data_IF_545519026406
#
_entry.id   IF_545519026406
#
_cell.length_a   1.000
_cell.length_b   1.000
_cell.length_c   1.000
_cell.angle_alpha   90.00
_cell.angle_beta   90.00
_cell.angle_gamma   90.00
#
_symmetry.space_group_name_H-M   'P 1'
#
loop_
_entity.id
_entity.type
_entity.pdbx_description
1 polymer ?
#
# COMPACT_ATOMS: atom_id res chain seq x y z
N UNK A 1 19.71 -10.56 33.50
CA UNK A 1 18.71 -10.43 32.58
C UNK A 1 18.63 -8.44 32.22
N UNK A 2 18.66 -8.22 30.91
CA UNK A 2 18.78 -7.20 30.29
C UNK A 2 17.38 -6.55 31.53
N UNK A 3 17.68 -5.18 31.85
CA UNK A 3 16.57 -4.29 32.33
C UNK A 3 15.56 -3.91 30.88
N UNK A 4 14.55 -5.09 31.06
CA UNK A 4 13.55 -4.44 30.24
C UNK A 4 12.95 -3.13 30.00
N UNK A 5 13.68 -2.27 29.04
CA UNK A 5 12.97 -0.58 29.20
C UNK A 5 11.15 -0.52 29.32
N UNK A 6 11.13 0.52 30.49
CA UNK A 6 9.77 0.29 30.79
C UNK A 6 9.28 1.69 29.37
N UNK A 7 8.28 1.02 28.60
CA UNK A 7 7.93 2.26 27.99
C UNK A 7 6.42 2.78 28.22
N UNK A 8 6.56 3.84 28.25
CA UNK A 8 5.59 5.06 28.78
C UNK A 8 5.38 6.39 27.83
N UNK A 9 6.22 6.38 26.90
CA UNK A 9 5.51 7.13 25.87
C UNK A 9 5.81 6.40 24.13
N UNK A 10 4.71 6.53 23.11
CA UNK A 10 4.98 5.64 22.16
C UNK A 10 4.65 7.03 20.83
N UNK A 11 5.68 7.11 19.89
CA UNK A 11 5.55 7.87 18.83
C UNK A 11 4.62 7.41 17.44
N UNK A 12 4.10 7.88 17.05
CA UNK A 12 3.48 7.21 15.86
C UNK A 12 4.15 8.04 14.31
N UNK A 13 4.28 7.31 13.34
CA UNK A 13 4.76 8.52 12.08
C UNK A 13 3.82 7.52 10.64
N UNK A 14 3.75 8.50 9.83
CA UNK A 14 3.35 7.73 8.41
C UNK A 14 4.68 8.01 7.74
N UNK A 15 5.57 7.24 6.77
CA UNK A 15 6.64 6.88 6.05
C UNK A 15 6.05 6.70 4.69
N UNK A 16 6.43 7.33 3.37
CA UNK A 16 6.00 6.72 2.13
C UNK A 16 4.81 7.70 1.61
N UNK A 17 4.43 6.69 0.79
CA UNK A 17 3.03 7.00 0.27
C UNK A 17 1.61 7.31 0.99
N UNK A 18 0.94 7.68 1.03
CA UNK A 18 -0.08 7.64 1.55
C UNK A 18 -1.40 6.08 1.14
N UNK A 19 -2.18 5.46 2.39
CA UNK A 19 -2.93 5.07 1.49
C UNK A 19 -4.17 4.74 2.45
N UNK A 20 -5.74 4.29 2.16
CA UNK A 20 -7.07 4.53 2.61
C UNK A 20 -6.64 3.54 3.61
N UNK A 21 -6.60 4.18 5.22
CA UNK A 21 -6.77 3.38 6.37
C UNK A 21 -5.80 3.36 7.30
N UNK A 22 -4.62 4.28 6.71
CA UNK A 22 -3.79 4.56 7.83
C UNK A 22 -3.98 5.91 9.00
N UNK A 23 -5.18 6.63 8.80
CA UNK A 23 -5.63 7.15 10.07
C UNK A 23 -6.44 5.77 10.93
N UNK A 24 -7.35 5.10 10.11
CA UNK A 24 -7.61 3.92 11.15
C UNK A 24 -6.50 3.24 12.06
N UNK A 25 -5.37 3.09 11.66
CA UNK A 25 -4.49 2.66 12.08
C UNK A 25 -3.39 3.58 12.82
N UNK A 26 -3.50 5.09 12.94
CA UNK A 26 -3.03 5.97 13.92
C UNK A 26 -3.78 5.75 14.84
N UNK A 27 -5.15 5.93 14.72
CA UNK A 27 -6.36 6.28 15.94
C UNK A 27 -6.22 4.23 16.28
N UNK A 28 -6.13 3.61 15.91
CA UNK A 28 -5.96 2.39 16.85
C UNK A 28 -4.63 2.43 17.62
N UNK A 29 -3.15 2.66 17.83
CA UNK A 29 -2.28 2.98 17.96
C UNK A 29 -2.11 4.17 19.79
N UNK A 30 -2.92 5.11 19.09
CA UNK A 30 -3.10 6.33 19.66
C UNK A 30 -4.36 5.63 20.81
N UNK A 31 -5.38 4.94 20.70
CA UNK A 31 -6.39 4.64 21.58
C UNK A 31 -6.17 3.39 22.35
N UNK A 32 -4.86 2.56 21.60
CA UNK A 32 -4.86 1.16 22.42
C UNK A 32 -3.74 1.57 23.42
N UNK A 33 -2.80 2.58 23.38
CA UNK A 33 -1.48 2.97 24.13
C UNK A 33 -2.29 4.11 25.15
N UNK A 34 -3.39 4.46 25.05
CA UNK A 34 -3.91 5.59 26.26
C UNK A 34 -4.59 4.78 26.95
N UNK A 35 -5.21 3.66 26.68
CA UNK A 35 -5.80 3.22 27.53
C UNK A 35 -5.28 2.11 27.94
N UNK A 36 -3.87 1.71 27.75
CA UNK A 36 -3.17 1.28 28.46
C UNK A 36 -2.62 1.83 29.27
N UNK A 37 -2.60 3.21 29.54
CA UNK A 37 -2.07 4.50 30.58
C UNK A 37 -0.68 4.94 29.83
N UNK A 38 -0.74 4.83 28.65
CA UNK A 38 0.75 5.48 28.08
C UNK A 38 0.60 6.60 27.26
N UNK A 39 1.74 7.77 27.26
CA UNK A 39 1.59 8.78 26.47
C UNK A 39 1.94 8.56 24.96
N UNK A 40 1.07 9.45 24.15
CA UNK A 40 1.13 9.19 22.64
C UNK A 40 1.69 10.49 22.28
N UNK A 41 2.86 10.33 20.89
CA UNK A 41 3.48 11.37 20.25
C UNK A 41 3.14 11.13 18.53
N UNK A 42 2.14 12.01 18.24
CA UNK A 42 2.43 12.26 16.45
C UNK A 42 3.07 12.83 15.97
N UNK A 43 4.07 12.27 14.86
CA UNK A 43 4.77 12.71 13.89
C UNK A 43 4.79 13.34 12.98
N UNK A 44 4.44 14.26 12.30
CA UNK A 44 4.04 15.19 11.17
C UNK A 44 5.25 14.67 10.06
N UNK A 45 4.35 14.76 8.93
CA UNK A 45 5.42 14.39 8.01
C UNK A 45 6.85 13.21 7.83
N UNK A 46 6.18 12.53 8.55
CA UNK A 46 6.77 11.40 8.55
C UNK A 46 8.47 11.44 9.29
N UNK A 47 9.55 11.25 8.71
CA UNK A 47 11.02 10.61 9.13
C UNK A 47 11.49 12.30 9.01
N UNK A 48 11.10 12.89 7.85
CA UNK A 48 11.08 14.46 7.82
C UNK A 48 10.95 15.35 8.66
N UNK A 49 9.60 15.19 9.19
CA UNK A 49 8.99 15.76 10.49
C UNK A 49 9.67 15.33 11.39
N UNK A 50 10.73 14.10 11.72
CA UNK A 50 11.00 13.98 12.72
C UNK A 50 12.46 14.28 13.43
N UNK A 51 12.92 14.61 12.07
CA UNK A 51 14.37 15.42 11.70
C UNK A 51 13.82 16.87 12.20
N UNK A 52 13.01 17.72 11.76
CA UNK A 52 12.39 18.90 11.73
C UNK A 52 11.90 19.18 13.23
N UNK A 53 11.53 17.84 14.12
CA UNK A 53 10.73 18.44 15.48
C UNK A 53 9.28 18.54 15.42
N UNK A 54 8.96 17.89 14.06
CA UNK A 54 7.06 17.99 14.13
C UNK A 54 6.68 17.36 15.15
N UNK A 55 6.62 17.34 16.52
CA UNK A 55 6.18 16.44 17.00
C UNK A 55 5.03 16.95 18.10
N UNK A 56 3.89 16.18 18.13
CA UNK A 56 2.72 16.97 18.93
C UNK A 56 1.82 15.71 20.09
N UNK A 57 1.30 16.30 21.18
CA UNK A 57 0.71 15.07 22.22
C UNK A 57 -0.52 14.92 21.24
N UNK A 58 -0.79 13.62 21.14
CA UNK A 58 -2.07 13.18 21.15
C UNK A 58 -2.33 12.49 22.09
N UNK A 59 -4.13 13.24 22.16
CA UNK A 59 -5.13 12.86 22.78
C UNK A 59 -6.33 11.62 21.88
N UNK A 60 -6.95 11.25 22.67
CA UNK A 60 -8.47 10.34 21.92
C UNK A 60 -8.85 11.12 21.05
N UNK A 61 -9.18 13.17 21.51
CA UNK A 61 -9.94 13.65 21.01
C UNK A 61 -9.41 13.66 19.04
N UNK A 62 -7.79 13.84 19.43
CA UNK A 62 -7.48 14.05 17.99
C UNK A 62 -7.38 13.14 16.88
N UNK A 63 -8.32 12.07 17.23
CA UNK A 63 -8.56 10.37 16.26
C UNK A 63 -10.03 10.30 16.89
N UNK A 64 -10.41 11.14 16.96
CA UNK A 64 -12.12 10.90 16.75
C UNK A 64 -12.30 11.38 15.54
N UNK A 65 -13.62 10.41 14.99
CA UNK A 65 -14.05 10.76 13.62
C UNK A 65 -12.51 10.62 12.22
N UNK A 66 -11.95 10.03 12.45
CA UNK A 66 -11.19 9.99 11.50
C UNK A 66 -10.58 8.45 10.84
N UNK A 67 -11.09 7.35 11.37
CA UNK A 67 -11.46 6.01 10.74
C UNK A 67 -12.47 6.31 9.66
N UNK A 68 -12.77 6.62 8.93
CA UNK A 68 -13.30 6.82 7.70
C UNK A 68 -12.95 8.16 7.19
N UNK A 69 -11.66 8.37 7.48
CA UNK A 69 -11.09 9.49 6.64
C UNK A 69 -9.85 9.26 5.98
N UNK A 70 -10.03 8.81 4.23
CA UNK A 70 -9.14 8.85 3.54
C UNK A 70 -7.81 9.90 3.81
N UNK A 71 -6.25 9.37 3.60
CA UNK A 71 -5.19 10.35 3.88
C UNK A 71 -4.77 10.12 5.17
N UNK A 72 -3.88 11.06 5.10
CA UNK A 72 -3.40 10.98 6.97
C UNK A 72 -3.28 12.53 7.39
N UNK A 73 -4.14 12.05 8.74
CA UNK A 73 -3.96 13.41 9.72
C UNK A 73 -2.86 13.72 9.84
N UNK A 74 -1.40 12.91 9.91
CA UNK A 74 -0.33 13.22 10.11
C UNK A 74 0.55 13.84 9.24
N UNK A 75 0.19 13.52 7.99
CA UNK A 75 0.70 13.81 6.48
C UNK A 75 1.61 13.21 6.48
N UNK A 76 2.50 12.55 5.52
CA UNK A 76 3.62 12.29 4.76
C UNK A 76 4.55 13.13 4.02
N UNK A 77 5.83 12.63 4.46
CA UNK A 77 7.09 13.17 3.30
C UNK A 77 8.44 12.30 3.16
N UNK A 78 8.42 12.66 1.23
CA UNK A 78 10.25 11.85 1.34
C UNK A 78 10.90 12.79 2.28
N UNK A 79 11.87 12.05 2.70
CA UNK A 79 13.32 12.16 3.52
C UNK A 79 14.29 11.73 3.11
N UNK A 80 15.66 12.31 2.41
CA UNK A 80 16.61 11.62 2.03
C UNK A 80 17.52 11.60 2.51
N UNK A 81 17.33 12.47 4.26
CA UNK A 81 18.67 12.48 5.30
C UNK A 81 18.41 11.38 5.84
N UNK A 82 17.51 10.68 5.46
CA UNK A 82 17.26 8.84 6.90
C UNK A 82 17.99 7.98 5.90
N UNK A 83 18.59 8.14 4.91
CA UNK A 83 19.29 7.33 3.95
C UNK A 83 20.74 7.36 4.73
N UNK A 84 21.44 8.58 5.35
CA UNK A 84 22.16 9.22 5.83
C UNK A 84 22.67 8.81 7.47
N UNK A 85 23.72 7.66 7.83
CA UNK A 85 23.83 7.42 9.14
C UNK A 85 23.62 8.72 10.10
N UNK A 86 24.00 9.82 9.79
CA UNK A 86 24.08 11.37 10.44
C UNK A 86 22.56 11.65 10.73
N UNK A 87 21.34 11.49 9.66
CA UNK A 87 20.22 11.79 9.94
C UNK A 87 19.85 10.60 10.71
N UNK A 88 20.18 9.39 10.58
CA UNK A 88 19.45 8.12 11.60
C UNK A 88 19.96 8.38 13.03
N UNK A 89 20.97 8.99 13.01
CA UNK A 89 21.93 9.17 14.98
C UNK A 89 21.24 10.89 15.24
N UNK A 90 20.80 11.79 14.37
CA UNK A 90 19.83 12.77 14.52
C UNK A 90 18.48 12.64 15.05
N UNK A 91 17.81 11.58 14.22
CA UNK A 91 16.36 11.19 14.29
C UNK A 91 16.41 10.23 15.66
N UNK A 92 17.37 9.57 16.08
CA UNK A 92 17.11 8.68 16.94
C UNK A 92 17.51 9.49 18.42
N UNK A 93 18.37 10.46 18.23
CA UNK A 93 18.82 11.46 19.44
C UNK A 93 17.58 12.19 19.63
N UNK A 94 16.55 13.07 18.81
CA UNK A 94 15.34 13.37 18.92
C UNK A 94 14.46 12.34 19.35
N UNK A 95 14.14 11.05 19.30
CA UNK A 95 13.59 10.29 19.43
C UNK A 95 13.57 10.30 21.51
N UNK A 96 14.65 9.86 21.36
CA UNK A 96 15.68 10.46 23.21
C UNK A 96 15.37 11.59 23.93
N UNK A 97 15.16 12.63 22.93
CA UNK A 97 15.15 14.03 23.93
C UNK A 97 13.74 14.32 24.04
N UNK A 98 12.56 13.80 23.19
CA UNK A 98 11.00 13.81 23.31
C UNK A 98 10.91 12.77 24.20
N UNK A 99 11.56 11.84 24.71
CA UNK A 99 11.22 10.52 25.62
C UNK A 99 10.21 9.53 24.97
N UNK A 100 10.35 9.32 23.73
CA UNK A 100 9.56 8.34 22.50
C UNK A 100 10.54 7.33 23.30
N UNK A 101 9.61 6.21 24.00
CA UNK A 101 10.49 4.87 24.05
C UNK A 101 10.27 3.86 23.05
N UNK A 102 9.39 3.85 22.05
CA UNK A 102 9.08 3.10 21.15
C UNK A 102 8.60 3.84 20.14
N UNK A 103 8.71 3.79 18.73
CA UNK A 103 7.90 3.87 17.37
C UNK A 103 7.11 3.24 16.95
N UNK A 104 5.91 3.83 16.58
CA UNK A 104 5.20 2.90 15.44
C UNK A 104 5.34 3.16 13.99
N UNK A 105 5.52 2.93 13.01
CA UNK A 105 6.33 3.50 12.00
C UNK A 105 5.31 2.73 10.49
N UNK A 106 4.52 3.39 10.30
CA UNK A 106 3.35 3.07 9.30
C UNK A 106 3.52 3.12 7.61
N UNK A 107 3.62 2.34 6.97
CA UNK A 107 4.12 2.57 5.45
C UNK A 107 4.58 0.86 4.63
N UNK A 108 5.65 1.42 4.00
CA UNK A 108 6.25 0.31 3.13
C UNK A 108 8.02 -0.26 3.39
N UNK A 109 8.10 -1.02 3.05
CA UNK A 109 9.89 -1.38 3.04
C UNK A 109 10.78 -0.25 3.14
N UNK A 110 10.26 0.58 2.38
CA UNK A 110 11.39 1.99 2.95
C UNK A 110 11.69 2.23 3.72
N UNK A 111 10.14 2.51 4.66
CA UNK A 111 9.57 3.29 5.99
C UNK A 111 10.67 1.76 6.80
N UNK A 112 10.21 0.49 7.09
CA UNK A 112 10.87 -0.25 7.87
C UNK A 112 12.21 -0.43 7.56
N UNK A 113 12.79 -0.01 6.87
CA UNK A 113 14.36 0.13 6.70
C UNK A 113 14.74 1.04 7.04
N UNK A 114 14.00 2.41 7.11
CA UNK A 114 14.15 3.67 8.26
C UNK A 114 13.99 3.49 9.28
N UNK A 115 13.11 2.58 10.12
CA UNK A 115 12.97 1.75 11.31
C UNK A 115 13.47 0.54 12.04
N UNK A 116 14.25 0.13 11.03
CA UNK A 116 15.47 -0.85 11.32
C UNK A 116 16.15 -0.21 11.99
N UNK A 117 16.80 0.82 11.41
CA UNK A 117 18.29 2.00 11.53
C UNK A 117 18.08 2.47 12.78
N UNK A 118 16.75 2.62 12.85
CA UNK A 118 16.37 3.75 14.33
C UNK A 118 16.47 2.51 15.35
N UNK A 119 16.15 1.53 15.27
CA UNK A 119 16.23 0.40 16.20
C UNK A 119 17.54 -0.44 16.73
N UNK A 120 18.85 -0.14 15.71
CA UNK A 120 20.12 -0.19 15.45
C UNK A 120 20.64 1.25 16.64
N UNK A 121 20.37 2.01 16.67
CA UNK A 121 20.35 3.31 17.72
C UNK A 121 19.28 3.10 19.14
N UNK A 122 18.80 1.98 19.41
CA UNK A 122 18.28 1.74 20.88
C UNK A 122 16.61 2.49 20.66
N UNK A 123 16.29 2.24 19.61
CA UNK A 123 14.59 2.76 19.49
C UNK A 123 14.07 2.00 19.10
N UNK A 124 13.08 1.18 20.14
CA UNK A 124 11.73 0.32 20.17
C UNK A 124 11.24 0.64 18.60
N UNK A 125 10.98 -0.65 17.47
CA UNK A 125 10.34 0.06 16.73
C UNK A 125 9.51 -0.83 15.90
N UNK A 126 8.37 -0.63 15.75
CA UNK A 126 6.70 -1.50 14.92
C UNK A 126 6.79 -0.85 14.10
N UNK A 127 7.00 -1.71 12.55
CA UNK A 127 6.22 -1.59 11.10
C UNK A 127 4.39 -2.08 11.13
N UNK A 128 3.82 -1.10 10.47
CA UNK A 128 2.66 -1.52 10.03
C UNK A 128 2.64 -1.46 8.80
N UNK A 129 2.40 -2.53 7.86
CA UNK A 129 2.20 -2.50 6.20
C UNK A 129 1.08 -1.80 5.80
N UNK A 130 1.50 -0.46 5.33
CA UNK A 130 0.53 0.35 4.96
C UNK A 130 0.80 0.89 3.68
N UNK A 131 0.24 0.16 2.64
CA UNK A 131 0.50 0.64 0.89
C UNK A 131 -0.52 -0.04 0.26
N UNK A 132 -0.79 0.43 -1.29
CA UNK A 132 -1.99 0.09 -1.79
C UNK A 132 -1.75 -0.94 -2.69
N UNK A 133 -0.32 -1.10 -2.57
CA UNK A 133 0.29 -1.61 -3.90
C UNK A 133 0.68 -3.27 -3.48
N UNK A 134 0.66 -4.03 -2.52
CA UNK A 134 0.16 -5.00 -1.72
C UNK A 134 1.97 -5.85 -1.76
N UNK A 135 3.01 -5.09 -2.39
CA UNK A 135 4.46 -5.63 -2.54
C UNK A 135 5.28 -6.08 -1.06
N UNK A 136 4.50 -5.78 -0.17
CA UNK A 136 5.48 -6.78 0.94
C UNK A 136 5.29 -7.94 1.62
N UNK A 137 6.17 -8.95 1.32
CA UNK A 137 6.28 -10.11 1.32
C UNK A 137 6.20 -10.41 2.52
N UNK A 138 6.28 -9.77 3.71
CA UNK A 138 6.05 -10.68 4.27
C UNK A 138 4.84 -10.63 5.19
N UNK A 139 3.56 -10.15 4.39
CA UNK A 139 2.42 -10.19 4.82
C UNK A 139 1.42 -10.50 3.50
N UNK A 140 0.43 -10.69 3.56
CA UNK A 140 -0.30 -11.54 3.07
C UNK A 140 -1.56 -10.06 2.68
N UNK A 141 -1.66 -9.08 3.28
CA UNK A 141 -2.21 -7.82 3.28
C UNK A 141 -1.51 -6.55 3.69
N UNK A 142 -1.80 -5.63 3.05
CA UNK A 142 -1.48 -4.44 3.34
C UNK A 142 -2.19 -3.26 3.46
N UNK A 143 -2.41 -2.55 3.98
CA UNK A 143 -3.49 -1.44 4.72
C UNK A 143 -3.86 -0.51 3.37
N UNK A 144 -4.93 -0.31 2.87
CA UNK A 144 -5.01 0.59 1.85
C UNK A 144 -5.44 -0.49 0.29
N UNK A 145 -4.60 -1.50 0.38
CA UNK A 145 -5.10 -2.20 -0.94
C UNK A 145 -6.40 -2.99 -1.25
N UNK A 146 -7.37 -2.84 -0.54
CA UNK A 146 -8.34 -3.35 -0.49
C UNK A 146 -9.62 -1.99 -1.33
N UNK A 147 -9.37 -0.88 -0.62
CA UNK A 147 -9.74 0.48 -1.14
C UNK A 147 -9.25 0.78 -2.41
N UNK A 148 -7.92 0.50 -2.74
CA UNK A 148 -7.73 1.12 -3.88
C UNK A 148 -7.94 0.18 -4.81
N UNK A 149 -8.18 -1.43 -4.74
CA UNK A 149 -9.07 -2.46 -5.88
C UNK A 149 -10.11 -1.77 -6.12
N UNK A 150 -10.84 -1.98 -5.01
CA UNK A 150 -12.50 -1.26 -4.83
C UNK A 150 -12.60 0.30 -5.77
N UNK A 151 -11.97 1.29 -5.51
CA UNK A 151 -11.79 2.54 -6.21
C UNK A 151 -11.43 2.46 -7.69
N UNK A 152 -10.49 1.44 -8.07
CA UNK A 152 -10.28 1.38 -9.45
C UNK A 152 -11.36 0.57 -9.87
N UNK A 153 -11.88 -1.25 -9.51
CA UNK A 153 -13.11 -1.16 -10.23
C UNK A 153 -14.15 -0.44 -10.52
N UNK A 154 -14.56 0.82 -9.49
CA UNK A 154 -15.62 1.52 -9.79
C UNK A 154 -15.33 2.04 -11.12
N UNK A 155 -14.20 2.35 -11.09
CA UNK A 155 -13.55 3.70 -12.39
C UNK A 155 -13.75 2.81 -13.67
N UNK A 156 -13.46 1.45 -13.53
CA UNK A 156 -12.93 0.42 -14.58
C UNK A 156 -14.59 0.10 -15.00
N UNK A 157 -15.51 -0.11 -14.08
CA UNK A 157 -16.92 -0.75 -14.59
C UNK A 157 -18.16 0.24 -15.59
N UNK A 158 -17.66 2.00 -15.04
CA UNK A 158 -17.68 3.16 -15.57
C UNK A 158 -17.22 3.34 -16.87
N UNK A 159 -15.87 2.72 -17.04
CA UNK A 159 -15.41 2.89 -18.94
C UNK A 159 -16.07 1.67 -19.11
N UNK A 160 -15.79 0.63 -18.55
CA UNK A 160 -16.98 -0.34 -19.61
C UNK A 160 -18.11 -0.03 -20.09
N UNK A 161 -19.02 0.78 -19.27
CA UNK A 161 -19.91 1.49 -19.79
C UNK A 161 -20.02 2.02 -21.40
N UNK A 162 -19.20 2.91 -21.28
CA UNK A 162 -18.76 3.91 -22.64
C UNK A 162 -18.06 3.20 -23.49
N UNK A 163 -16.96 2.23 -23.35
CA UNK A 163 -16.72 1.62 -23.97
C UNK A 163 -17.46 0.69 -24.81
N UNK A 164 -18.47 -0.54 -24.12
CA UNK A 164 -19.38 -0.76 -24.73
C UNK A 164 -20.56 -0.51 -25.55
N UNK A 165 -20.88 0.99 -25.43
CA UNK A 165 -21.74 1.93 -25.95
C UNK A 165 -21.34 2.02 -27.05
N UNK A 166 -19.84 2.61 -27.57
CA UNK A 166 -19.31 2.89 -28.66
C UNK A 166 -18.24 1.76 -29.32
N UNK A 167 -18.16 0.52 -28.62
CA UNK A 167 -17.88 -0.43 -29.56
C UNK A 167 -15.93 -0.62 -29.30
N UNK A 168 -15.34 0.09 -28.37
CA UNK A 168 -13.94 0.41 -28.17
C UNK A 168 -13.31 -1.00 -27.52
N UNK A 169 -12.13 -0.50 -27.93
CA UNK A 169 -11.01 -1.14 -26.77
C UNK A 169 -10.75 -0.20 -25.45
N UNK A 170 -10.44 -0.15 -24.68
CA UNK A 170 -10.20 0.35 -23.62
C UNK A 170 -9.03 -0.21 -22.63
N UNK A 171 -7.61 0.73 -22.15
CA UNK A 171 -6.77 0.72 -21.65
C UNK A 171 -6.97 1.05 -20.13
N UNK A 172 -7.12 0.20 -19.56
CA UNK A 172 -7.00 0.91 -17.86
C UNK A 172 -5.57 0.73 -16.86
N UNK A 173 -5.20 1.87 -17.18
CA UNK A 173 -3.43 2.20 -15.93
C UNK A 173 -3.94 1.79 -14.70
N UNK A 174 -3.70 1.32 -13.71
CA UNK A 174 -3.76 0.98 -12.36
C UNK A 174 -2.36 1.04 -11.75
N UNK A 175 -2.42 2.05 -10.59
CA UNK A 175 -1.17 1.78 -9.39
C UNK A 175 -0.71 0.46 -9.19
N UNK A 176 0.42 0.54 -8.45
CA UNK A 176 1.17 -1.01 -8.23
C UNK A 176 2.22 -0.47 -7.99
N UNK A 177 2.87 0.35 -8.51
CA UNK A 177 4.51 0.52 -8.68
C UNK A 177 4.86 -0.64 -9.86
N UNK A 178 6.04 -1.36 -8.99
CA UNK A 178 6.98 -2.28 -9.39
C UNK A 178 6.17 -4.09 -9.33
N UNK A 179 4.70 -3.81 -9.06
CA UNK A 179 4.32 -4.87 -8.98
C UNK A 179 2.87 -5.08 -9.14
N UNK A 180 2.42 -5.93 -9.88
CA UNK A 180 1.05 -6.45 -10.65
C UNK A 180 -0.03 -7.10 -9.87
N UNK A 181 -0.36 -7.02 -8.65
CA UNK A 181 -1.31 -7.42 -7.96
C UNK A 181 -2.47 -6.12 -8.05
N UNK A 182 -2.64 -5.06 -7.43
CA UNK A 182 -3.35 -4.04 -8.27
C UNK A 182 -4.68 -4.30 -9.22
N UNK A 183 -3.24 -4.88 -10.67
CA UNK A 183 -3.88 -5.14 -12.06
C UNK A 183 -4.53 -6.56 -12.14
N UNK A 184 -4.21 -7.33 -11.46
CA UNK A 184 -4.53 -8.65 -11.14
C UNK A 184 -5.91 -8.94 -10.52
N UNK A 185 -6.30 -8.23 -9.43
CA UNK A 185 -7.60 -8.05 -8.86
C UNK A 185 -8.47 -7.60 -9.61
N UNK A 186 -8.24 -6.09 -10.30
CA UNK A 186 -8.96 -5.47 -10.75
C UNK A 186 -9.59 -6.66 -12.37
N UNK A 187 -8.45 -6.79 -12.85
CA UNK A 187 -8.59 -7.73 -14.20
C UNK A 187 -9.83 -8.54 -13.70
N UNK A 188 -9.52 -9.71 -12.65
CA UNK A 188 -10.14 -10.91 -12.06
C UNK A 188 -11.79 -10.08 -11.95
N UNK A 189 -11.75 -9.33 -11.22
CA UNK A 189 -12.95 -8.31 -10.46
C UNK A 189 -14.21 -8.04 -11.35
N UNK A 190 -13.02 -7.05 -12.84
CA UNK A 190 -14.03 -6.93 -13.82
C UNK A 190 -14.03 -7.66 -15.25
N UNK A 191 -13.55 -8.90 -14.95
CA UNK A 191 -13.45 -9.85 -16.05
C UNK A 191 -13.02 -8.95 -17.61
N UNK A 192 -11.20 -8.47 -17.14
CA UNK A 192 -10.79 -8.46 -18.36
C UNK A 192 -10.40 -9.36 -19.65
N UNK A 193 -10.19 -8.72 -20.74
CA UNK A 193 -9.84 -9.59 -21.44
C UNK A 193 -8.70 -9.63 -21.35
N UNK A 194 -7.53 -8.75 -21.34
CA UNK A 194 -5.85 -9.21 -20.60
C UNK A 194 -5.95 -7.96 -19.39
N UNK A 195 -4.76 -8.93 -18.65
CA UNK A 195 -4.21 -8.06 -17.72
C UNK A 195 -2.57 -7.98 -18.19
N UNK A 196 -1.85 -6.75 -18.18
CA UNK A 196 -0.71 -6.80 -18.12
C UNK A 196 0.48 -6.39 -16.84
N UNK A 197 1.32 -6.94 -16.54
CA UNK A 197 2.09 -6.98 -15.29
C UNK A 197 3.41 -6.89 -15.35
N UNK A 198 3.78 -6.00 -14.01
CA UNK A 198 5.57 -6.32 -14.67
C UNK A 198 6.33 -7.26 -14.55
N UNK A 199 5.73 -8.46 -13.81
CA UNK A 199 6.65 -9.70 -13.77
C UNK A 199 6.18 -10.62 -14.72
N UNK A 200 5.38 -10.13 -15.72
CA UNK A 200 5.39 -10.47 -17.06
C UNK A 200 6.55 -9.74 -17.94
N UNK A 201 7.83 -10.53 -18.32
CA UNK A 201 8.63 -9.42 -18.55
C UNK A 201 8.62 -9.44 -20.39
N UNK A 202 7.99 -10.41 -21.22
CA UNK A 202 7.41 -10.57 -22.44
C UNK A 202 6.09 -10.56 -22.57
N UNK A 203 5.37 -9.93 -22.15
CA UNK A 203 3.77 -9.25 -22.84
C UNK A 203 4.26 -9.41 -24.61
N UNK A 204 3.41 -10.27 -25.40
CA UNK A 204 3.24 -10.02 -26.80
C UNK A 204 2.32 -8.82 -27.11
N UNK A 205 2.36 -7.64 -27.50
CA UNK A 205 1.98 -7.14 -28.36
C UNK A 205 0.89 -7.38 -29.50
N UNK A 206 1.82 -8.05 -30.38
CA UNK A 206 1.43 -8.54 -31.61
C UNK A 206 0.39 -9.63 -31.01
N UNK A 207 0.22 -10.53 -29.99
CA UNK A 207 -0.45 -11.83 -29.85
C UNK A 207 -2.06 -11.10 -28.94
N UNK A 208 -1.59 -9.56 -28.55
CA UNK A 208 -3.49 -9.18 -27.85
C UNK A 208 -3.97 -8.49 -29.36
N UNK A 209 -2.90 -7.89 -30.17
CA UNK A 209 -3.50 -7.29 -31.53
C UNK A 209 -4.60 -8.54 -31.99
N UNK A 210 -4.17 -9.79 -32.45
CA UNK A 210 -4.13 -10.88 -32.67
C UNK A 210 -5.51 -11.01 -31.74
N UNK A 211 -5.46 -11.17 -30.73
CA UNK A 211 -7.09 -11.98 -29.63
C UNK A 211 -8.16 -10.93 -29.95
N UNK A 212 -7.66 -9.46 -30.00
CA UNK A 212 -8.62 -8.36 -30.52
C UNK A 212 -9.64 -8.34 -31.37
N UNK A 213 -8.50 -8.69 -32.80
CA UNK A 213 -9.10 -9.21 -33.80
C UNK A 213 -9.81 -10.71 -34.01
N UNK A 214 -9.53 -11.45 -33.62
CA UNK A 214 -10.21 -12.45 -33.57
C UNK A 214 -11.54 -12.62 -32.59
N UNK A 215 -11.64 -11.90 -31.64
CA UNK A 215 -12.68 -11.70 -30.92
C UNK A 215 -13.61 -10.72 -31.40
N UNK A 216 -13.00 -9.98 -32.00
CA UNK A 216 -14.06 -8.87 -33.22
C UNK A 216 -14.55 -9.99 -34.23
N UNK A 217 -14.04 -10.86 -34.74
CA UNK A 217 -14.32 -11.88 -35.72
C UNK A 217 -15.59 -12.65 -34.60
N UNK A 218 -15.71 -12.89 -33.91
CA UNK A 218 -16.75 -13.34 -33.08
C UNK A 218 -17.90 -12.76 -32.62
N UNK A 219 -17.61 -11.74 -32.71
CA UNK A 219 -18.95 -10.92 -32.55
C UNK A 219 -18.82 -9.92 -31.46
N UNK A 220 -17.34 -10.08 -30.67
CA UNK A 220 -17.46 -8.90 -29.36
C UNK A 220 -16.72 -7.68 -29.75
N UNK A 221 -17.88 -6.91 -28.79
CA UNK A 221 -17.92 -5.38 -29.79
C UNK A 221 -16.83 -4.47 -28.78
N UNK A 222 -16.35 -4.86 -28.00
CA UNK A 222 -15.50 -4.16 -26.46
C UNK A 222 -14.55 -5.48 -26.21
N UNK A 223 -13.23 -4.48 -25.77
CA UNK A 223 -12.14 -5.10 -25.28
C UNK A 223 -11.54 -4.28 -23.97
N UNK A 224 -11.13 -5.24 -22.75
CA UNK A 224 -10.98 -4.40 -21.69
C UNK A 224 -9.19 -4.97 -21.63
N UNK A 225 -8.36 -4.28 -21.42
CA UNK A 225 -7.27 -4.65 -21.08
C UNK A 225 -6.59 -3.62 -19.32
N UNK A 226 -6.49 -4.48 -18.79
CA UNK A 226 -5.67 -3.46 -17.20
C UNK A 226 -4.49 -3.46 -17.29
N UNK A 227 -3.82 -2.40 -17.55
CA UNK A 227 -2.22 -1.92 -17.53
C UNK A 227 -1.81 -1.59 -16.20
N UNK A 228 -0.96 -2.27 -15.54
CA UNK A 228 -0.24 -1.90 -14.33
C UNK A 228 0.70 -0.61 -14.45
N UNK A 229 0.81 -0.01 -14.27
CA UNK A 229 1.86 1.47 -13.88
C UNK A 229 3.52 1.22 -14.38
N UNK A 230 3.59 -0.09 -13.66
CA UNK A 230 5.40 -1.09 -13.80
C UNK A 230 5.56 -1.19 -15.42
N UNK A 231 4.45 -1.57 -16.35
CA UNK A 231 4.42 -2.04 -17.50
C UNK A 231 4.82 -0.81 -18.52
N UNK A 232 4.08 0.08 -18.08
CA UNK A 232 4.12 1.83 -18.87
C UNK A 232 3.06 1.78 -19.62
N UNK A 233 3.46 3.10 -20.69
CA UNK A 233 3.22 2.85 -21.72
C UNK A 233 2.06 2.58 -22.13
N UNK A 234 0.92 3.12 -21.50
CA UNK A 234 -1.14 3.02 -21.98
C UNK A 234 -1.09 3.42 -23.26
N UNK A 235 -0.56 5.02 -23.35
CA UNK A 235 -1.37 6.08 -24.26
C UNK A 235 -0.56 5.71 -25.67
N UNK A 236 0.80 4.76 -25.47
CA UNK A 236 1.05 4.77 -27.51
C UNK A 236 0.42 2.97 -27.16
N UNK A 237 0.75 2.53 -26.71
CA UNK A 237 -0.28 1.10 -26.44
C UNK A 237 -1.26 1.34 -27.43
N UNK A 238 -2.24 2.16 -26.50
CA UNK A 238 -3.30 2.57 -27.34
C UNK A 238 -3.57 2.82 -28.77
N UNK A 239 -2.79 3.71 -29.03
CA UNK A 239 -2.26 3.96 -30.20
C UNK A 239 -2.02 3.18 -31.29
N UNK A 240 -0.92 2.53 -31.34
CA UNK A 240 -0.56 1.19 -32.01
C UNK A 240 -1.78 0.09 -32.19
N UNK A 241 -2.52 -0.40 -31.02
CA UNK A 241 -3.64 -1.09 -31.03
C UNK A 241 -4.83 -0.73 -31.92
N UNK A 242 -5.06 1.00 -31.90
CA UNK A 242 -5.93 1.46 -32.68
C UNK A 242 -5.81 1.65 -34.34
N UNK A 243 -4.25 1.83 -34.80
CA UNK A 243 -3.97 1.57 -36.28
C UNK A 243 -3.85 0.32 -36.36
N UNK A 244 -3.43 -0.77 -35.67
CA UNK A 244 -3.47 -2.25 -36.32
C UNK A 244 -4.62 -3.40 -36.85
N UNK A 245 -5.35 -2.48 -35.32
CA UNK A 245 -7.05 -3.36 -35.70
C UNK A 245 -7.99 -2.61 -36.08
N UNK A 246 -8.01 -1.06 -36.11
CA UNK A 246 -9.12 -0.24 -36.93
C UNK A 246 -10.03 -0.28 -35.44
N UNK A 247 -9.99 -0.42 -34.60
CA UNK A 247 -10.84 -0.66 -32.89
C UNK A 247 -10.13 0.77 -32.49
N UNK A 248 -11.17 1.59 -32.28
CA UNK A 248 -10.95 2.92 -31.41
C UNK A 248 -10.31 2.78 -29.94
N UNK A 249 -9.24 2.91 -30.01
CA UNK A 249 -8.59 2.54 -28.78
C UNK A 249 -8.25 3.51 -27.75
N UNK A 250 -8.61 3.68 -26.74
CA UNK A 250 -8.46 5.02 -25.47
C UNK A 250 -7.66 4.34 -23.99
N UNK A 251 -6.58 4.81 -23.61
CA UNK A 251 -5.82 4.83 -22.52
C UNK A 251 -6.37 5.58 -21.07
N UNK A 252 -6.47 5.02 -19.86
CA UNK A 252 -7.31 5.79 -18.96
C UNK A 252 -6.39 5.54 -17.81
N UNK A 253 -5.71 6.38 -17.42
CA UNK A 253 -4.57 6.67 -16.47
C UNK A 253 -5.55 7.10 -15.04
N UNK A 254 -5.72 5.87 -14.31
CA UNK A 254 -6.51 6.05 -12.79
C UNK A 254 -5.82 6.94 -11.50
N UNK A 255 -4.15 6.50 -12.08
CA UNK A 255 -3.31 7.37 -10.64
C UNK A 255 -3.89 7.61 -9.93
N UNK A 256 -3.70 8.72 -8.97
CA UNK A 256 -3.34 8.84 -7.33
C UNK A 256 -4.83 8.89 -6.97
N UNK A 257 -6.10 8.72 -7.89
CA UNK A 257 -7.54 8.35 -6.74
C UNK A 257 -7.66 7.38 -6.39
N UNK A 258 -6.81 6.47 -6.89
CA UNK A 258 -6.43 4.73 -5.86
C UNK A 258 -6.01 5.30 -4.79
N UNK A 259 -5.26 6.00 -4.60
CA UNK A 259 -4.65 6.21 -2.98
C UNK A 259 -6.09 7.03 -1.82
N UNK A 260 -6.89 7.78 -2.55
CA UNK A 260 -7.91 8.89 -1.94
C UNK A 260 -9.43 7.87 -1.75
N UNK A 261 -9.69 8.08 -0.91
CA UNK A 261 -11.43 7.85 -0.24
C UNK A 261 -11.29 7.18 0.88
N UNK A 262 -13.08 7.21 1.39
CA UNK A 262 -13.19 6.16 2.69
C UNK A 262 -12.35 4.84 2.61
N UNK A 263 -11.58 4.31 3.61
CA UNK A 263 -11.47 2.91 3.42
C UNK A 263 -12.28 1.98 3.32
N UNK A 264 -12.57 0.93 2.69
CA UNK A 264 -13.19 0.07 3.17
C UNK A 264 -13.42 -0.57 4.58
N UNK A 265 -14.55 -1.26 5.00
CA UNK A 265 -14.68 -2.28 5.94
C UNK A 265 -13.50 -2.92 5.92
N UNK A 266 -12.49 -3.16 5.39
CA UNK A 266 -11.27 -4.27 5.39
C UNK A 266 -10.22 -3.92 5.81
N UNK A 267 -10.24 -2.42 5.16
CA UNK A 267 -9.04 -2.03 5.60
C UNK A 267 -9.06 -1.32 7.06
N UNK A 268 -10.52 -0.45 7.59
CA UNK A 268 -10.59 -0.19 8.32
C UNK A 268 -10.27 -1.12 9.82
N UNK A 269 -10.58 -2.58 9.47
CA UNK A 269 -10.62 -3.62 10.17
C UNK A 269 -9.11 -3.80 10.49
N UNK A 270 -8.42 -4.79 9.50
CA UNK A 270 -7.09 -4.43 9.48
C UNK A 270 -6.16 -3.75 10.34
N UNK A 271 -6.12 -2.23 9.84
CA UNK A 271 -5.44 -1.43 10.14
C UNK A 271 -5.44 -1.23 11.28
N UNK A 272 -6.79 -1.32 12.26
CA UNK A 272 -7.47 -0.86 13.70
C UNK A 272 -6.71 -2.70 14.47
N UNK A 273 -7.11 -3.85 13.73
CA UNK A 273 -5.95 -4.96 14.73
C UNK A 273 -4.64 -4.59 15.04
N UNK A 274 -3.96 -4.35 13.73
CA UNK A 274 -2.31 -3.89 13.21
C UNK A 274 -1.96 -3.07 14.43
N UNK A 275 -2.23 -2.03 14.38
CA UNK A 275 -2.52 -0.85 15.35
C UNK A 275 -2.18 -1.01 16.41
N UNK A 276 -3.46 -1.54 17.16
CA UNK A 276 -3.50 -2.32 18.54
C UNK A 276 -2.44 -3.51 19.23
N UNK A 277 -2.02 -4.33 18.18
CA UNK A 277 -0.95 -5.49 18.31
C UNK A 277 0.39 -4.51 18.37
N UNK A 278 0.79 -3.58 17.38
CA UNK A 278 1.84 -2.86 17.47
C UNK A 278 2.09 -2.22 19.08
N UNK A 279 1.33 -1.97 19.58
CA UNK A 279 1.45 -1.57 20.97
C UNK A 279 1.45 -2.62 21.72
N UNK A 280 0.76 -4.03 21.59
CA UNK A 280 0.98 -5.01 22.53
C UNK A 280 2.63 -5.20 22.63
N UNK A 281 3.25 -5.70 21.26
CA UNK A 281 4.38 -5.81 21.02
C UNK A 281 5.24 -4.97 21.63
N UNK A 282 5.46 -3.66 21.55
CA UNK A 282 6.26 -2.76 22.12
C UNK A 282 6.12 -2.98 23.69
N UNK A 283 4.87 -3.21 24.58
CA UNK A 283 4.63 -3.64 26.14
C UNK A 283 4.71 -4.64 25.97
N UNK A 284 5.65 -5.70 25.14
CA UNK A 284 5.85 -7.35 25.61
C UNK A 284 7.82 -6.98 25.44
N UNK A 285 8.43 -5.89 25.27
CA UNK A 285 9.34 -5.39 25.26
C UNK A 285 10.15 -5.97 23.82
N UNK A 286 9.21 -6.19 22.56
CA UNK A 286 9.70 -6.39 21.14
C UNK A 286 10.17 -5.36 20.58
N UNK A 287 11.08 -5.22 19.43
CA UNK A 287 11.63 -3.84 18.83
C UNK A 287 12.11 -4.76 17.91
N UNK A 288 12.10 -3.77 16.48
CA UNK A 288 12.63 -4.09 15.01
C UNK A 288 11.78 -5.21 14.54
N UNK A 289 10.51 -5.02 14.92
CA UNK A 289 9.30 -5.95 14.88
C UNK A 289 8.16 -5.42 13.06
N UNK A 290 7.88 -6.29 12.35
CA UNK A 290 6.35 -5.72 11.39
C UNK A 290 5.59 -6.69 11.55
N UNK A 291 4.93 -6.03 11.83
CA UNK A 291 3.11 -6.71 11.97
C UNK A 291 2.65 -7.18 10.32
N UNK A 292 1.88 -8.20 10.44
CA UNK A 292 1.50 -9.10 9.26
C UNK A 292 0.61 -9.57 9.53
N UNK A 293 0.21 -9.97 8.38
CA UNK A 293 -1.12 -10.55 8.41
C UNK A 293 -0.99 -11.63 7.40
N UNK A 294 -1.02 -13.37 7.99
CA UNK A 294 -0.60 -13.99 7.46
C UNK A 294 -1.61 -15.55 7.83
N UNK A 295 -2.17 -16.34 6.69
CA UNK A 295 -3.24 -17.52 7.51
C UNK A 295 -3.76 -17.50 8.01
N UNK A 296 -4.70 -16.34 8.19
CA UNK A 296 -6.11 -15.89 8.57
C UNK A 296 -5.32 -15.53 10.04
N UNK A 297 -3.72 -14.93 10.27
CA UNK A 297 -3.51 -14.87 12.14
C UNK A 297 -2.71 -13.36 11.40
N UNK A 298 -3.11 -12.80 12.81
CA UNK A 298 -2.23 -11.56 12.92
C UNK A 298 -0.24 -11.83 13.33
N UNK A 299 0.20 -12.19 12.30
CA UNK A 299 1.91 -12.07 12.96
C UNK A 299 2.74 -11.06 13.22
N UNK A 300 4.25 -11.16 13.57
CA UNK A 300 5.19 -10.48 13.37
C UNK A 300 6.44 -11.29 13.42
N UNK A 301 6.80 -9.54 12.05
CA UNK A 301 7.96 -10.75 11.56
C UNK A 301 9.07 -9.93 12.51
N UNK A 302 10.84 -10.16 12.37
CA UNK A 302 11.75 -9.26 12.58
C UNK A 302 12.17 -8.48 11.09
N UNK A 303 12.59 -7.05 11.21
CA UNK A 303 12.16 -6.20 9.95
C UNK A 303 13.61 -6.41 8.98
N UNK A 304 14.55 -7.14 9.47
CA UNK A 304 15.48 -7.29 9.11
C UNK A 304 15.06 -8.90 7.96
N UNK A 305 14.91 -9.63 8.60
CA UNK A 305 14.15 -11.11 8.02
C UNK A 305 12.79 -10.71 6.57
N UNK A 306 11.79 -10.05 7.47
CA UNK A 306 10.83 -9.60 6.22
C UNK A 306 11.47 -8.69 5.23
N UNK A 307 12.51 -7.89 5.51
CA UNK A 307 13.02 -6.63 4.10
C UNK A 307 13.98 -8.08 3.25
N UNK A 308 14.15 -9.02 3.61
CA UNK A 308 15.02 -10.44 2.91
C UNK A 308 14.03 -11.17 2.48
N UNK A 309 12.13 -11.06 2.19
CA UNK A 309 11.47 -11.78 1.92
C UNK A 309 11.49 -11.78 0.75
N UNK A 310 11.11 -12.20 -0.54
CA UNK A 310 10.16 -11.78 -1.76
C UNK A 310 8.98 -12.70 -1.90
N UNK A 311 7.85 -12.09 -2.99
CA UNK A 311 6.51 -12.74 -2.78
C UNK A 311 6.51 -12.47 -4.75
N UNK A 312 5.85 -13.44 -5.13
CA UNK A 312 5.68 -13.22 -6.49
C UNK A 312 4.11 -13.17 -6.83
N UNK A 313 3.80 -13.20 -7.92
CA UNK A 313 2.21 -13.13 -8.45
C UNK A 313 1.40 -14.75 -8.23
N UNK A 314 0.48 -14.45 -7.51
CA UNK A 314 -0.44 -16.06 -7.35
C UNK A 314 -0.29 -16.87 -9.06
N UNK A 315 0.15 -17.25 -8.41
CA UNK A 315 0.22 -18.12 -10.46
C UNK A 315 -0.88 -18.91 -10.18
N UNK A 316 -1.83 -19.80 -10.20
CA UNK A 316 -3.01 -20.10 -9.59
C UNK A 316 -4.05 -19.01 -10.24
N UNK A 317 -3.88 -17.52 -9.52
CA UNK A 317 -4.76 -16.81 -9.77
C UNK A 317 -4.84 -15.99 -11.09
N UNK A 318 -3.73 -16.43 -11.71
CA UNK A 318 -3.35 -15.33 -12.86
C UNK A 318 -3.67 -16.82 -13.83
N UNK A 319 -3.76 -17.71 -13.83
CA UNK A 319 -3.99 -18.72 -14.68
C UNK A 319 -5.72 -18.72 -14.99
N UNK A 320 -6.10 -18.34 -13.81
CA UNK A 320 -7.57 -18.56 -13.97
C UNK A 320 -7.59 -17.13 -14.64
N UNK A 321 -7.58 -16.14 -14.44
CA UNK A 321 -7.46 -14.72 -14.58
C UNK A 321 -7.32 -14.95 -16.51
N UNK A 322 -6.74 -15.75 -16.95
CA UNK A 322 -6.48 -16.13 -18.49
C UNK A 322 -7.49 -16.62 -19.20
N UNK A 323 -7.96 -17.70 -18.18
CA UNK A 323 -9.21 -18.57 -18.41
C UNK A 323 -10.62 -18.36 -18.76
N UNK A 324 -10.60 -17.46 -17.63
CA UNK A 324 -11.78 -16.13 -17.73
C UNK A 324 -11.90 -15.06 -18.77
N UNK A 325 -11.17 -14.54 -19.41
CA UNK A 325 -10.96 -14.16 -20.26
C UNK A 325 -11.14 -13.85 -21.53
N UNK A 326 -12.22 -15.48 -21.90
CA UNK A 326 -12.58 -15.38 -23.07
C UNK A 326 -13.48 -15.27 -24.02
#
# INVERSE_FOLDING_TARGET
MADKKVIRTIGVLISGGDAPGMNAAIRAVVRTALGKGLKVRGIRRGYQGLLNEEIIDLSARDVSDTIERGGTILQTARCAEMRTEEGQQKAAAICKKYGIDGLVVIGGDGSFAGAQKLANFGINTIGLPGTIDLDIACTEYTIGFDTAVNTAMQAIDKVRDTSTSHERCSIIEVMGRDAGYLALWCGIANGAEKILMPEEHDYDEEKIIEDIQESRKRGKKNYIIINAEGVGDSMNMAKRIEEATGMETRATILGHMQRGGSPTCKDRVYASIMGAKAVDLLLEGKTNRVVGYKHGEYVDFDIDEALGMTKGIPAYQYEIAKELAL
#
